data_IF_996762045426
#
_entry.id   IF_996762045426
#
_cell.length_a   1.000
_cell.length_b   1.000
_cell.length_c   1.000
_cell.angle_alpha   90.00
_cell.angle_beta   90.00
_cell.angle_gamma   90.00
#
_symmetry.space_group_name_H-M   'P 1'
#
loop_
_entity.id
_entity.type
_entity.pdbx_description
1 polymer ?
#
# COMPACT_ATOMS: atom_id res chain seq x y z
N UNK A 1 6.28 4.48 -46.15
CA UNK A 1 6.65 4.81 -45.32
C UNK A 1 5.81 4.51 -43.60
N UNK A 2 5.86 3.08 -43.32
CA UNK A 2 4.95 2.81 -42.16
C UNK A 2 5.34 3.24 -40.99
N UNK A 3 4.70 4.51 -40.50
CA UNK A 3 4.72 4.85 -38.72
C UNK A 3 4.18 3.64 -38.05
N UNK A 4 4.99 2.93 -37.62
CA UNK A 4 4.18 2.38 -36.85
C UNK A 4 4.41 3.13 -35.50
N UNK A 5 2.92 3.46 -35.24
CA UNK A 5 2.89 4.27 -33.95
C UNK A 5 3.31 3.72 -32.74
N UNK A 6 4.29 4.14 -31.64
CA UNK A 6 4.81 3.52 -30.63
C UNK A 6 3.66 3.53 -29.77
N UNK A 7 2.73 2.43 -29.96
CA UNK A 7 1.73 2.08 -29.03
C UNK A 7 1.93 1.52 -27.20
N UNK A 8 3.89 0.94 -27.29
CA UNK A 8 3.96 0.53 -25.74
C UNK A 8 5.06 1.75 -25.80
N UNK A 9 5.09 2.19 -24.49
CA UNK A 9 6.42 2.78 -23.66
C UNK A 9 6.89 1.67 -22.83
N UNK A 10 8.36 1.71 -22.86
CA UNK A 10 9.38 1.22 -21.83
C UNK A 10 9.45 1.78 -20.94
N UNK A 11 9.03 1.56 -19.27
CA UNK A 11 9.17 2.70 -18.28
C UNK A 11 10.35 2.20 -17.75
N UNK A 12 11.20 3.22 -16.79
CA UNK A 12 12.62 3.01 -16.12
C UNK A 12 12.14 2.51 -14.57
N UNK A 13 12.54 1.69 -13.27
CA UNK A 13 12.32 1.62 -12.39
C UNK A 13 13.34 2.69 -11.97
N UNK A 14 13.29 3.50 -11.07
CA UNK A 14 13.77 4.61 -10.54
C UNK A 14 14.01 4.40 -9.22
N UNK A 15 13.00 3.60 -7.89
CA UNK A 15 13.29 3.75 -6.74
C UNK A 15 12.76 2.06 -6.64
N UNK A 16 13.01 1.92 -5.52
CA UNK A 16 12.47 0.88 -4.85
C UNK A 16 11.58 1.37 -3.15
N UNK A 17 10.82 0.60 -3.06
CA UNK A 17 10.03 1.13 -1.55
C UNK A 17 10.26 0.08 -0.80
N UNK A 18 11.03 0.12 0.31
CA UNK A 18 11.06 -0.32 1.80
C UNK A 18 9.59 -0.02 2.82
N UNK A 19 9.40 -1.27 3.15
CA UNK A 19 8.10 -1.63 3.90
C UNK A 19 7.92 -2.45 5.11
N UNK A 20 7.26 -2.38 6.11
CA UNK A 20 6.97 -3.54 6.67
C UNK A 20 5.97 -4.69 6.44
N UNK A 21 5.30 -5.14 5.15
CA UNK A 21 5.14 -5.77 4.49
C UNK A 21 5.73 -6.97 3.47
N UNK A 22 6.64 -8.03 3.93
CA UNK A 22 6.99 -8.77 3.00
C UNK A 22 6.24 -9.62 2.52
N UNK A 23 4.63 -9.43 2.34
CA UNK A 23 3.69 -10.02 1.48
C UNK A 23 2.45 -9.66 1.48
N UNK A 24 1.90 -9.67 0.26
CA UNK A 24 0.81 -8.75 0.25
C UNK A 24 -0.62 -8.86 0.89
N UNK A 25 -0.32 -10.16 2.23
CA UNK A 25 -1.42 -9.86 3.31
C UNK A 25 -1.57 -9.02 3.98
N UNK A 26 -2.35 -8.26 4.70
CA UNK A 26 -2.17 -7.18 6.15
C UNK A 26 -2.08 -5.89 4.95
N UNK A 27 -1.56 -5.40 3.68
CA UNK A 27 -1.49 -4.61 3.59
C UNK A 27 -3.19 -3.68 3.31
N UNK A 28 -2.87 -2.15 4.08
CA UNK A 28 -3.85 -1.48 3.44
C UNK A 28 -4.65 -1.45 2.19
N UNK A 29 -6.14 -1.34 2.27
CA UNK A 29 -6.37 -1.67 0.48
C UNK A 29 -6.27 0.01 0.21
N UNK A 30 -5.71 0.89 0.59
CA UNK A 30 -5.53 2.32 -0.06
C UNK A 30 -4.59 3.15 0.46
N UNK A 31 -3.62 3.90 0.28
CA UNK A 31 -2.55 4.99 0.60
C UNK A 31 -3.50 5.78 1.71
N UNK A 32 -2.98 5.82 3.12
CA UNK A 32 -3.47 6.97 3.66
C UNK A 32 -4.68 6.48 4.94
N UNK A 33 -4.90 4.82 4.66
CA UNK A 33 -5.82 4.61 5.33
C UNK A 33 -4.66 3.97 6.63
N UNK A 34 -4.18 4.05 7.29
CA UNK A 34 -2.92 3.87 8.14
C UNK A 34 -1.97 4.97 8.24
N UNK A 35 -2.14 5.69 8.63
CA UNK A 35 -0.95 7.29 8.86
C UNK A 35 0.20 6.88 9.38
N UNK A 36 0.53 6.19 10.12
CA UNK A 36 1.25 5.80 11.01
C UNK A 36 2.47 4.63 10.60
N UNK A 37 1.43 4.01 9.36
CA UNK A 37 2.74 3.18 8.75
C UNK A 37 4.07 4.19 8.04
N UNK A 38 5.08 3.31 8.10
CA UNK A 38 6.41 4.10 7.88
C UNK A 38 6.82 3.27 5.90
N UNK A 39 7.55 4.08 5.61
CA UNK A 39 8.39 3.70 4.54
C UNK A 39 9.24 4.21 3.94
N UNK A 40 10.36 3.60 3.15
CA UNK A 40 11.34 4.25 2.70
C UNK A 40 11.77 4.36 1.39
N UNK A 41 11.52 5.38 0.68
CA UNK A 41 11.86 5.15 -0.89
C UNK A 41 13.54 5.41 -1.30
N UNK A 42 14.25 4.45 -1.75
CA UNK A 42 15.31 3.77 -2.19
C UNK A 42 15.70 4.29 -3.95
N UNK A 43 16.42 5.62 -4.35
CA UNK A 43 16.46 5.18 -5.33
C UNK A 43 17.18 4.36 -5.75
N UNK A 44 16.93 3.87 -7.58
CA UNK A 44 18.50 3.16 -8.35
C UNK A 44 19.53 4.07 -8.37
N UNK A 45 20.67 3.10 -8.38
CA UNK A 45 22.07 3.64 -8.59
C UNK A 45 21.96 5.06 -9.60
N UNK A 46 20.95 4.98 -10.32
CA UNK A 46 20.93 6.32 -11.77
C UNK A 46 20.91 7.35 -11.53
N UNK A 47 19.74 7.07 -10.51
CA UNK A 47 18.87 8.44 -10.17
C UNK A 47 19.25 8.85 -8.67
N UNK A 48 20.36 8.65 -8.33
CA UNK A 48 20.51 9.23 -6.87
C UNK A 48 21.08 10.52 -7.10
N UNK A 49 20.50 11.60 -7.46
CA UNK A 49 20.76 12.77 -7.66
C UNK A 49 20.05 13.48 -6.61
N UNK A 50 20.96 14.31 -5.76
CA UNK A 50 19.80 15.27 -4.39
C UNK A 50 19.37 16.37 -5.88
N UNK A 51 19.97 16.68 -6.59
CA UNK A 51 19.51 17.59 -7.65
C UNK A 51 17.91 17.31 -7.80
N UNK A 52 17.73 15.69 -7.83
CA UNK A 52 16.40 15.56 -8.63
C UNK A 52 15.36 15.84 -7.89
N UNK A 53 16.09 15.62 -6.83
CA UNK A 53 14.90 15.68 -5.51
C UNK A 53 14.65 17.54 -4.48
N UNK A 54 15.36 18.12 -5.14
CA UNK A 54 15.81 19.29 -4.48
C UNK A 54 14.65 20.30 -4.75
N UNK A 55 13.71 20.71 -3.88
CA UNK A 55 12.43 21.53 -3.72
C UNK A 55 11.67 20.42 -2.96
N UNK A 56 11.27 19.37 -3.25
CA UNK A 56 9.86 18.25 -3.07
C UNK A 56 10.23 18.12 -1.38
N UNK A 57 11.04 18.81 -0.32
CA UNK A 57 11.20 18.97 1.10
C UNK A 57 9.89 19.93 1.09
N UNK A 58 9.40 20.99 -0.04
CA UNK A 58 7.93 21.82 0.79
C UNK A 58 6.84 21.25 0.51
N UNK A 59 6.68 19.78 -0.33
CA UNK A 59 5.55 19.51 -0.50
C UNK A 59 5.30 18.07 0.73
N UNK A 60 4.33 18.02 1.27
CA UNK A 60 3.95 17.45 2.41
C UNK A 60 3.35 15.97 2.00
N UNK A 61 2.45 16.10 0.60
CA UNK A 61 2.57 14.88 0.11
C UNK A 61 2.96 14.35 -1.38
N UNK A 62 3.35 13.51 -1.90
CA UNK A 62 3.78 12.83 -3.04
C UNK A 62 2.83 11.96 -3.79
N UNK A 63 2.14 12.15 -5.39
CA UNK A 63 2.16 10.86 -6.12
C UNK A 63 3.26 9.82 -6.42
N UNK A 64 2.99 8.49 -6.16
CA UNK A 64 3.72 7.49 -6.34
C UNK A 64 2.82 6.46 -7.95
N UNK A 65 4.06 6.85 -8.63
CA UNK A 65 3.73 5.27 -9.76
C UNK A 65 4.04 4.13 -9.51
N UNK A 66 3.73 3.11 -9.37
CA UNK A 66 4.50 1.86 -9.50
C UNK A 66 3.54 0.63 -9.81
N UNK A 67 4.63 -0.62 -9.50
CA UNK A 67 4.06 -1.99 -10.10
C UNK A 67 3.50 -2.86 -9.16
N UNK A 68 2.38 -3.35 -9.62
CA UNK A 68 1.66 -4.77 -9.31
C UNK A 68 2.56 -5.76 -9.35
N UNK A 69 4.32 -5.90 -8.95
CA UNK A 69 4.45 -6.87 -9.07
C UNK A 69 3.79 -7.95 -9.07
N UNK A 70 3.49 -8.42 -7.96
CA UNK A 70 3.13 -9.70 -8.29
C UNK A 70 1.56 -10.21 -8.68
N UNK A 71 1.24 -9.51 -9.87
CA UNK A 71 0.04 -9.47 -10.12
C UNK A 71 0.16 -9.24 -11.95
N UNK A 72 1.50 -9.02 -12.29
CA UNK A 72 1.63 -9.36 -13.83
C UNK A 72 0.82 -10.95 -14.27
N UNK A 73 0.30 -10.19 -15.11
CA UNK A 73 -0.45 -11.32 -16.15
C UNK A 73 -0.25 -11.56 -18.09
N UNK A 74 0.08 -12.58 -18.32
CA UNK A 74 -0.04 -12.88 -19.89
C UNK A 74 -1.19 -12.05 -20.54
N UNK A 75 -2.43 -12.47 -19.87
CA UNK A 75 -3.51 -11.81 -20.43
C UNK A 75 -4.86 -10.95 -19.53
N UNK A 76 -5.11 -9.98 -19.86
CA UNK A 76 -6.21 -9.32 -18.84
C UNK A 76 -7.57 -9.91 -19.65
N UNK A 77 -8.59 -8.73 -18.40
CA UNK A 77 -10.44 -9.39 -18.42
C UNK A 77 -10.45 -8.12 -18.25
N UNK A 78 -11.83 -7.89 -19.42
CA UNK A 78 -12.78 -6.65 -19.34
C UNK A 78 -13.04 -6.36 -17.96
N UNK A 79 -13.62 -7.09 -17.40
CA UNK A 79 -14.16 -7.43 -15.81
C UNK A 79 -13.44 -7.77 -14.82
N UNK A 80 -13.74 -7.62 -13.28
CA UNK A 80 -12.68 -8.50 -12.40
C UNK A 80 -14.38 -8.20 -11.51
N UNK A 81 -14.19 -8.80 -10.21
CA UNK A 81 -14.88 -8.84 -9.08
C UNK A 81 -14.45 -8.41 -7.97
N UNK A 82 -14.69 -6.85 -7.42
CA UNK A 82 -14.29 -6.41 -5.90
C UNK A 82 -14.84 -7.25 -4.70
N UNK A 83 -13.94 -7.43 -4.17
CA UNK A 83 -14.45 -7.98 -2.83
C UNK A 83 -15.36 -7.20 -2.27
N UNK A 84 -15.11 -5.93 -1.91
CA UNK A 84 -15.96 -5.08 -1.37
C UNK A 84 -17.30 -5.30 -2.12
N UNK A 85 -18.18 -5.71 -2.75
CA UNK A 85 -19.36 -5.92 -3.63
C UNK A 85 -19.03 -7.70 -3.03
N UNK A 86 -18.74 -8.07 -2.59
CA UNK A 86 -19.16 -9.12 -2.09
C UNK A 86 -17.82 -10.97 -2.94
N UNK A 87 -17.43 -10.12 -4.02
CA UNK A 87 -16.49 -11.09 -4.64
C UNK A 87 -17.64 -11.41 -5.85
N UNK A 88 -19.00 -11.81 -5.82
CA UNK A 88 -20.00 -11.86 -7.19
C UNK A 88 -20.36 -11.04 -7.76
N UNK A 89 -20.29 -9.10 -7.70
CA UNK A 89 -20.69 -8.84 -8.57
C UNK A 89 -19.68 -8.06 -9.39
N UNK A 90 -19.92 -8.51 -10.88
CA UNK A 90 -18.79 -7.62 -11.99
C UNK A 90 -18.72 -6.45 -12.61
N UNK A 91 -17.68 -5.96 -12.22
CA UNK A 91 -17.66 -4.46 -12.28
C UNK A 91 -16.25 -4.80 -13.54
N UNK A 92 -16.40 -3.30 -14.38
CA UNK A 92 -15.56 -2.89 -15.44
C UNK A 92 -14.34 -2.88 -14.85
N UNK A 93 -13.26 -3.45 -15.41
CA UNK A 93 -11.79 -3.52 -14.35
C UNK A 93 -11.59 -1.65 -14.61
N UNK A 94 -11.50 -1.00 -15.27
CA UNK A 94 -11.41 0.85 -15.41
C UNK A 94 -12.39 1.07 -14.04
N UNK A 95 -13.29 1.20 -14.19
CA UNK A 95 -14.01 1.37 -12.83
C UNK A 95 -13.70 0.87 -11.50
N UNK A 96 -12.55 0.21 -11.35
CA UNK A 96 -11.42 -0.47 -10.28
C UNK A 96 -10.44 0.04 -9.84
N UNK A 97 -9.80 0.33 -8.70
CA UNK A 97 -8.22 -0.31 -8.54
C UNK A 97 -7.82 -1.57 -8.39
N UNK A 98 -8.37 -2.84 -9.22
CA UNK A 98 -7.74 -3.86 -9.56
C UNK A 98 -6.35 -3.70 -10.02
N UNK A 99 -5.23 -5.22 -9.42
CA UNK A 99 -4.13 -4.67 -10.04
C UNK A 99 -4.15 -5.77 -11.49
N UNK A 100 -5.08 -6.61 -11.89
CA UNK A 100 -5.36 -7.30 -12.92
C UNK A 100 -5.90 -6.64 -14.13
N UNK A 101 -5.13 -5.90 -14.71
CA UNK A 101 -5.36 -4.62 -15.81
C UNK A 101 -4.32 -4.80 -16.64
N UNK A 102 -4.62 -3.81 -17.70
CA UNK A 102 -3.64 -4.54 -19.08
C UNK A 102 -2.38 -3.72 -18.87
N UNK A 103 -2.21 -2.70 -17.92
CA UNK A 103 -0.88 -2.06 -17.57
C UNK A 103 -0.90 -1.95 -15.64
N UNK A 104 -0.35 -2.97 -15.18
CA UNK A 104 -0.37 -3.11 -13.74
C UNK A 104 0.16 -1.90 -12.65
N UNK A 105 -0.09 -0.91 -13.33
CA UNK A 105 0.08 0.28 -12.25
C UNK A 105 -0.68 1.04 -11.26
N UNK A 106 -0.08 1.20 -10.28
CA UNK A 106 -0.80 1.57 -9.16
C UNK A 106 -0.15 2.71 -9.26
N UNK A 107 -1.46 3.41 -8.00
CA UNK A 107 -1.03 5.12 -7.86
C UNK A 107 -1.64 5.35 -6.41
N UNK A 108 -0.62 5.69 -5.73
CA UNK A 108 -0.65 6.02 -4.77
C UNK A 108 -0.33 7.67 -3.70
N UNK A 109 -1.00 8.28 -3.43
CA UNK A 109 -0.52 9.53 -2.45
C UNK A 109 -0.24 9.23 -1.43
N UNK A 110 0.81 9.06 -0.92
CA UNK A 110 1.97 9.13 0.08
C UNK A 110 2.38 10.84 0.92
N UNK A 111 1.77 10.33 2.63
CA UNK A 111 3.19 11.81 3.03
C UNK A 111 4.67 11.50 2.94
N UNK A 112 4.96 12.92 3.01
CA UNK A 112 6.13 12.80 2.44
C UNK A 112 7.09 13.44 3.89
N UNK A 113 7.57 12.88 5.12
CA UNK A 113 7.80 12.77 6.02
C UNK A 113 9.42 13.52 6.28
N UNK A 114 10.17 13.65 5.52
CA UNK A 114 11.40 14.16 4.78
C UNK A 114 12.10 13.15 4.08
N UNK A 115 13.25 13.99 3.86
CA UNK A 115 14.50 13.21 3.19
C UNK A 115 15.76 13.39 3.73
N UNK A 116 16.60 11.86 3.73
CA UNK A 116 17.72 12.13 4.43
C UNK A 116 18.55 11.93 2.91
N UNK A 117 19.80 13.01 3.13
CA UNK A 117 21.30 12.08 2.42
C UNK A 117 21.70 11.10 3.30
N UNK A 118 21.68 9.63 2.84
CA UNK A 118 22.68 8.66 2.95
C UNK A 118 23.43 8.36 2.94
N UNK A 119 24.81 8.21 2.81
CA UNK A 119 25.94 7.88 2.82
C UNK A 119 25.90 6.48 1.29
N UNK A 120 26.52 6.22 0.02
CA UNK A 120 26.30 5.81 -0.64
C UNK A 120 24.62 5.59 -1.32
N UNK A 121 23.52 6.13 -0.88
CA UNK A 121 22.54 5.47 -0.82
C UNK A 121 22.03 7.06 -1.78
N UNK A 122 22.63 7.95 -1.39
CA UNK A 122 22.05 9.32 -1.69
C UNK A 122 20.84 10.04 -1.30
N UNK A 123 20.13 10.64 -1.66
CA UNK A 123 18.52 11.07 -1.04
C UNK A 123 17.57 9.64 -1.09
N UNK A 124 17.14 9.39 0.30
CA UNK A 124 16.18 8.48 0.86
C UNK A 124 14.94 9.20 0.91
N UNK A 125 13.64 9.02 0.43
CA UNK A 125 12.59 9.42 1.08
C UNK A 125 11.87 9.33 1.99
N UNK A 126 11.83 9.56 3.32
CA UNK A 126 10.93 8.61 3.96
C UNK A 126 9.57 9.13 3.87
N UNK A 127 8.44 8.36 3.75
CA UNK A 127 7.10 8.72 3.23
C UNK A 127 6.36 7.42 4.92
N UNK A 128 4.94 8.24 4.89
CA UNK A 128 3.93 7.30 5.63
C UNK A 128 2.74 7.11 4.46
N UNK A 129 2.14 6.18 5.66
CA UNK A 129 0.74 5.94 5.03
C UNK A 129 0.62 5.51 3.62
N UNK A 130 1.85 4.53 3.26
CA UNK A 130 1.82 3.62 1.80
C UNK A 130 1.05 2.40 2.13
N UNK A 131 0.31 1.75 0.95
CA UNK A 131 -0.21 0.66 0.77
C UNK A 131 1.02 0.10 -0.33
N UNK A 132 2.32 -0.11 -0.27
CA UNK A 132 2.94 -1.18 -1.05
C UNK A 132 3.46 -2.13 -0.38
N UNK A 133 3.53 -3.28 -1.26
CA UNK A 133 4.87 -4.23 -0.71
C UNK A 133 6.15 -3.75 -0.16
N UNK A 134 6.97 -4.33 0.44
CA UNK A 134 8.19 -4.17 0.31
C UNK A 134 8.89 -5.01 -0.86
N UNK A 135 9.85 -4.23 -1.29
CA UNK A 135 10.74 -3.72 -2.95
C UNK A 135 10.18 -3.42 -3.51
N UNK A 136 8.84 -2.88 -3.55
CA UNK A 136 7.58 -2.53 -4.76
C UNK A 136 8.87 -1.50 -5.63
N UNK A 137 8.71 -1.96 -7.20
CA UNK A 137 9.32 -0.95 -7.96
C UNK A 137 8.65 0.36 -8.12
N UNK A 138 8.79 1.86 -8.04
CA UNK A 138 8.55 2.65 -8.94
C UNK A 138 9.16 2.74 -9.68
N UNK A 139 8.46 3.70 -10.49
CA UNK A 139 8.57 4.44 -11.67
C UNK A 139 8.40 5.95 -12.00
N UNK A 140 7.82 6.40 -11.16
CA UNK A 140 7.48 7.89 -11.49
C UNK A 140 6.91 8.40 -9.75
N UNK A 141 7.72 10.07 -9.46
CA UNK A 141 7.28 10.50 -8.39
C UNK A 141 7.19 12.20 -8.71
N UNK A 142 5.47 12.27 -8.24
CA UNK A 142 5.30 13.74 -8.43
C UNK A 142 5.10 14.50 -7.01
N UNK A 143 5.24 15.68 -7.17
CA UNK A 143 4.70 15.90 -6.19
C UNK A 143 3.01 16.01 -6.22
N UNK A 144 2.20 16.12 -4.85
CA UNK A 144 0.81 16.20 -4.82
C UNK A 144 0.36 17.63 -4.96
N UNK A 145 -0.40 18.01 -5.79
CA UNK A 145 -1.06 19.41 -5.40
C UNK A 145 -2.22 19.97 -5.40
N UNK A 146 -2.59 20.27 -4.15
CA UNK A 146 -4.25 20.30 -3.36
C UNK A 146 -5.17 21.38 -4.59
N UNK A 147 -4.82 22.19 -5.29
CA UNK A 147 -5.85 22.64 -6.31
C UNK A 147 -5.85 21.81 -7.60
N UNK A 148 -4.96 21.08 -7.59
CA UNK A 148 -5.17 20.15 -8.54
C UNK A 148 -5.85 18.66 -8.80
N UNK A 149 -5.49 18.21 -7.54
CA UNK A 149 -5.07 16.97 -7.30
C UNK A 149 -6.50 16.45 -6.25
N UNK A 150 -6.99 17.66 -5.27
CA UNK A 150 -8.03 17.47 -4.94
C UNK A 150 -9.64 17.76 -5.26
N UNK A 151 -10.48 16.62 -5.30
CA UNK A 151 -11.80 17.09 -5.54
C UNK A 151 -12.86 16.84 -4.66
N UNK A 152 -13.09 17.90 -3.76
CA UNK A 152 -13.86 17.88 -2.33
C UNK A 152 -15.53 16.45 -2.80
N UNK A 153 -15.85 17.34 -4.50
CA UNK A 153 -17.28 16.32 -4.67
C UNK A 153 -17.33 15.94 -5.58
N UNK A 154 -15.95 15.11 -5.82
CA UNK A 154 -15.90 14.04 -6.85
C UNK A 154 -16.95 12.91 -6.24
N UNK A 155 -18.00 12.07 -7.08
CA UNK A 155 -18.73 11.37 -6.97
C UNK A 155 -17.78 9.82 -6.57
N UNK A 156 -18.07 9.10 -5.34
CA UNK A 156 -17.25 7.94 -4.94
C UNK A 156 -17.88 6.71 -5.68
N UNK A 157 -18.75 6.54 -6.70
CA UNK A 157 -18.96 5.60 -7.62
C UNK A 157 -19.72 4.04 -6.69
N UNK A 158 -19.56 3.37 -6.70
CA UNK A 158 -19.60 1.80 -5.55
C UNK A 158 -18.99 1.76 -4.09
N UNK A 159 -17.41 2.49 -4.40
CA UNK A 159 -17.54 2.90 -3.20
C UNK A 159 -17.66 3.68 -1.89
N UNK A 160 -18.79 4.85 -2.41
CA UNK A 160 -19.77 5.30 -1.41
C UNK A 160 -20.57 3.94 -0.77
N UNK A 161 -21.00 3.11 -1.16
CA UNK A 161 -21.64 2.24 -0.84
C UNK A 161 -21.18 1.12 0.37
N UNK A 162 -19.89 1.57 0.19
CA UNK A 162 -18.97 0.52 0.97
C UNK A 162 -18.63 1.08 2.50
N UNK A 163 -18.82 0.74 3.53
CA UNK A 163 -18.47 1.52 4.60
C UNK A 163 -17.14 0.57 4.84
N UNK A 164 -15.78 1.17 5.88
CA UNK A 164 -14.69 0.68 6.06
C UNK A 164 -15.02 -0.07 7.62
N UNK A 165 -15.05 -1.54 7.40
CA UNK A 165 -15.12 -1.90 8.78
C UNK A 165 -13.71 -1.75 9.58
N UNK A 166 -14.50 -1.32 10.79
CA UNK A 166 -13.30 -1.32 11.63
C UNK A 166 -13.33 -1.92 13.09
N UNK A 167 -12.81 -3.04 13.52
CA UNK A 167 -12.61 -4.05 14.26
C UNK A 167 -11.70 -3.41 15.56
N UNK A 168 -11.96 -3.97 16.89
CA UNK A 168 -11.50 -3.45 18.01
C UNK A 168 -10.69 -4.55 18.62
N UNK A 169 -8.83 -3.54 18.67
CA UNK A 169 -7.64 -4.64 19.11
C UNK A 169 -7.47 -4.99 20.06
N UNK A 170 -7.78 -6.42 20.48
CA UNK A 170 -7.89 -6.92 21.78
C UNK A 170 -6.31 -7.44 21.95
N UNK A 171 -4.93 -7.05 22.42
CA UNK A 171 -4.07 -7.94 22.68
C UNK A 171 -3.42 -7.95 24.16
N UNK A 172 -2.76 -8.93 24.48
CA UNK A 172 -2.33 -9.14 25.48
C UNK A 172 -1.18 -8.33 25.86
N UNK A 173 -0.56 -7.94 27.00
CA UNK A 173 0.24 -6.68 27.11
C UNK A 173 1.82 -7.17 26.89
N UNK A 174 2.16 -8.78 27.34
CA UNK A 174 3.00 -9.42 27.23
C UNK A 174 3.18 -9.70 25.96
N UNK A 175 2.07 -9.63 24.84
CA UNK A 175 2.15 -10.27 23.35
C UNK A 175 2.79 -8.95 22.86
N UNK A 176 1.84 -7.53 22.84
CA UNK A 176 2.35 -6.60 22.23
C UNK A 176 3.43 -6.00 22.46
N UNK A 177 4.43 -6.67 24.53
CA UNK A 177 5.62 -5.87 24.33
C UNK A 177 6.70 -6.43 23.17
N UNK A 178 5.91 -7.37 22.40
CA UNK A 178 7.53 -7.76 21.28
C UNK A 178 7.51 -7.24 19.94
N UNK A 179 6.45 -6.32 20.24
CA UNK A 179 6.33 -5.39 18.87
C UNK A 179 7.46 -4.26 19.09
N UNK A 180 8.28 -3.94 18.08
CA UNK A 180 9.19 -2.32 18.66
C UNK A 180 8.11 -0.92 18.29
N UNK A 181 8.74 0.15 19.37
CA UNK A 181 8.06 0.92 19.65
C UNK A 181 7.33 1.49 18.22
N UNK A 182 8.71 1.38 17.61
CA UNK A 182 8.70 2.32 16.62
C UNK A 182 7.34 1.50 15.36
N UNK A 183 6.99 0.53 15.71
CA UNK A 183 6.31 -0.34 14.62
C UNK A 183 4.94 -0.73 15.10
N UNK A 184 4.61 -0.26 16.59
CA UNK A 184 3.33 -0.57 17.46
C UNK A 184 1.89 0.36 16.62
N UNK A 185 1.81 1.54 16.63
CA UNK A 185 0.80 2.11 15.90
C UNK A 185 0.82 1.87 14.22
N UNK A 186 2.15 1.60 13.72
CA UNK A 186 1.06 1.00 11.97
C UNK A 186 1.02 -0.28 12.44
N UNK A 187 1.39 -1.49 13.03
CA UNK A 187 0.24 -2.60 13.71
C UNK A 187 -0.64 -2.31 13.76
N UNK A 188 -0.64 -2.12 14.95
CA UNK A 188 -2.14 -1.60 15.28
C UNK A 188 -3.30 -1.12 14.24
N UNK A 189 -3.16 -0.06 13.57
CA UNK A 189 -3.59 0.91 12.63
C UNK A 189 -4.10 -0.57 11.45
N UNK A 190 -3.19 -1.30 11.34
CA UNK A 190 -3.38 -2.19 9.96
C UNK A 190 -4.64 -3.59 10.68
N UNK A 191 -4.13 -4.11 12.21
CA UNK A 191 -5.02 -4.98 12.54
C UNK A 191 -6.46 -4.31 12.81
N UNK A 192 -6.48 -2.84 13.01
CA UNK A 192 -7.94 -2.02 13.00
C UNK A 192 -8.79 -2.19 12.05
N UNK A 193 -8.41 -1.94 10.60
CA UNK A 193 -8.45 -1.91 9.43
C UNK A 193 -8.97 -3.62 9.40
N UNK A 194 -9.36 -4.56 9.87
CA UNK A 194 -9.39 -5.75 9.34
C UNK A 194 -8.77 -6.23 8.38
N UNK A 195 -7.77 -7.01 8.45
CA UNK A 195 -6.64 -7.17 7.15
C UNK A 195 -7.39 -8.46 6.66
N UNK A 196 -8.49 -9.05 7.18
CA UNK A 196 -9.11 -10.63 6.88
C UNK A 196 -9.86 -10.07 5.51
N UNK A 197 -9.48 -11.38 4.40
CA UNK A 197 -10.18 -11.33 2.80
C UNK A 197 -11.68 -11.07 3.30
N UNK A 198 -12.32 -10.20 2.86
CA UNK A 198 -13.77 -9.90 2.94
C UNK A 198 -14.84 -10.86 3.13
N UNK A 199 -14.61 -11.90 2.38
CA UNK A 199 -15.90 -13.07 2.19
C UNK A 199 -15.23 -14.42 3.40
N UNK A 200 -14.29 -13.97 4.14
CA UNK A 200 -13.95 -15.10 5.42
C UNK A 200 -14.61 -14.50 6.92
N UNK A 201 -15.31 -15.04 7.34
CA UNK A 201 -16.30 -15.13 8.57
C UNK A 201 -15.81 -16.09 9.75
N UNK A 202 -15.07 -16.90 9.58
CA UNK A 202 -15.38 -17.93 10.53
C UNK A 202 -14.34 -17.56 11.89
N UNK A 203 -15.36 -17.27 13.28
CA UNK A 203 -14.27 -17.15 14.31
C UNK A 203 -13.54 -17.80 15.20
N UNK A 204 -13.25 -19.25 14.49
CA UNK A 204 -12.33 -19.70 15.20
C UNK A 204 -11.02 -19.93 13.94
N UNK A 205 -11.36 -19.69 13.00
CA UNK A 205 -9.57 -19.17 12.26
C UNK A 205 -8.65 -18.34 12.69
N UNK A 206 -7.69 -19.06 12.70
CA UNK A 206 -6.47 -17.91 13.27
C UNK A 206 -5.76 -18.19 11.80
N UNK A 207 -5.66 -15.94 11.66
CA UNK A 207 -4.80 -15.56 10.64
C UNK A 207 -3.45 -15.43 10.72
N UNK A 208 -2.49 -15.80 10.00
CA UNK A 208 -1.13 -15.41 9.79
C UNK A 208 -0.54 -14.38 9.29
N UNK A 209 -0.54 -12.52 9.49
CA UNK A 209 0.45 -11.89 8.99
C UNK A 209 1.78 -11.56 9.59
N UNK A 210 2.71 -11.19 8.36
CA UNK A 210 4.27 -10.86 8.26
C UNK A 210 4.06 -9.55 8.38
N UNK A 211 4.77 -9.05 8.98
CA UNK A 211 4.72 -7.41 9.51
C UNK A 211 6.02 -7.30 9.99
N UNK A 212 6.78 -6.07 9.68
CA UNK A 212 8.09 -5.66 10.03
C UNK A 212 8.99 -6.50 10.80
N UNK A 213 9.47 -8.12 10.22
CA UNK A 213 9.92 -9.10 10.49
C UNK A 213 9.33 -10.12 11.76
N UNK A 214 7.95 -10.07 11.85
CA UNK A 214 7.32 -10.32 12.67
C UNK A 214 5.96 -11.11 12.33
N UNK A 215 5.88 -12.27 12.98
CA UNK A 215 5.02 -13.22 12.71
C UNK A 215 3.75 -12.94 13.78
N UNK A 216 2.57 -12.18 13.08
CA UNK A 216 1.29 -11.82 13.85
C UNK A 216 0.41 -12.56 13.67
N UNK A 217 -0.17 -13.35 14.91
CA UNK A 217 -1.57 -15.06 14.78
C UNK A 217 -2.19 -13.82 15.41
N UNK A 218 -3.83 -13.70 14.65
CA UNK A 218 -4.74 -13.39 15.68
C UNK A 218 -6.46 -14.05 15.11
N UNK A 219 -6.65 -13.61 15.78
CA UNK A 219 -8.54 -14.49 15.34
C UNK A 219 -9.45 -13.25 15.20
N UNK A 220 -10.76 -13.55 14.55
CA UNK A 220 -11.55 -12.42 13.87
C UNK A 220 -12.94 -12.64 14.71
N UNK A 221 -13.65 -12.58 15.45
CA UNK A 221 -15.41 -12.45 16.52
C UNK A 221 -15.70 -11.30 16.05
N UNK A 222 -16.97 -11.32 15.29
CA UNK A 222 -17.68 -9.82 15.09
C UNK A 222 -16.65 -8.82 14.76
N UNK A 223 -16.92 -7.78 15.51
CA UNK A 223 -16.26 -6.59 15.62
C UNK A 223 -15.30 -6.49 16.41
N UNK A 224 -14.66 -7.82 16.59
CA UNK A 224 -13.22 -7.83 17.95
C UNK A 224 -12.23 -8.59 17.49
N UNK A 225 -10.84 -8.14 17.12
CA UNK A 225 -9.85 -8.72 16.55
C UNK A 225 -9.08 -9.04 18.01
N UNK A 226 -8.62 -10.23 17.88
CA UNK A 226 -7.54 -10.63 19.17
C UNK A 226 -6.43 -11.39 18.73
N UNK A 227 -5.50 -10.69 19.32
CA UNK A 227 -4.02 -11.28 18.67
C UNK A 227 -3.61 -12.20 19.36
N UNK A 228 -3.32 -13.50 18.80
CA UNK A 228 -3.10 -14.75 19.90
C UNK A 228 -1.49 -14.56 19.96
N UNK A 229 -0.83 -14.27 19.23
CA UNK A 229 0.42 -14.34 18.95
C UNK A 229 1.02 -13.55 18.47
N UNK A 230 2.34 -13.17 19.19
CA UNK A 230 3.56 -12.69 17.87
C UNK A 230 5.10 -13.17 18.21
N UNK A 231 5.43 -13.72 17.47
CA UNK A 231 6.90 -14.21 17.52
C UNK A 231 8.06 -13.06 16.02
N UNK A 232 9.02 -13.34 16.26
CA UNK A 232 10.19 -12.85 15.40
C UNK A 232 10.39 -14.17 14.64
N UNK A 233 10.66 -13.96 12.97
CA UNK A 233 11.14 -14.74 12.06
C UNK A 233 12.04 -14.96 12.13
#
# INVERSE_FOLDING_TARGET
>A
MNQKSNEAMTLKVIAHIRTAFPTKFGIPRQSGLVDSLRGEIIFTPEYRSADAVRGLEDFSHIWLVWQFSGAVRDTWSPTVRPPRLGGNTRMGVFATRSPFRPNPLGLSSVKLEGIEMRPEMGPVLLVRGADLMDGTPIYDIKPYIPYADCHPDAAAGFTAQTQFHHVEVVCPEEVWAQVPAAERDGLRGVLENDPRPSDQHDPERVYGMEFAGLEVHFKVDGDTLTVTDISRR
#
